data_IF_878510031454
#
_entry.id   IF_878510031454
#
_cell.length_a   1.000
_cell.length_b   1.000
_cell.length_c   1.000
_cell.angle_alpha   90.00
_cell.angle_beta   90.00
_cell.angle_gamma   90.00
#
_symmetry.space_group_name_H-M   'P 1'
#
loop_
_entity.id
_entity.type
_entity.pdbx_description
1 polymer ?
#
# COMPACT_ATOMS: atom_id res chain seq x y z
N UNK A 1 -63.23 35.64 -2.46
CA UNK A 1 -62.56 34.58 -2.63
C UNK A 1 -60.98 34.70 -3.03
N UNK A 2 -60.14 34.26 -2.39
CA UNK A 2 -58.87 33.57 -2.91
C UNK A 2 -57.65 34.80 -2.67
N UNK A 3 -56.62 34.74 -2.06
CA UNK A 3 -55.52 33.72 -1.49
C UNK A 3 -54.78 34.01 -0.85
N UNK A 4 -54.93 33.77 0.53
CA UNK A 4 -53.65 34.35 1.47
C UNK A 4 -52.53 33.23 0.83
N UNK A 5 -51.76 34.34 0.37
CA UNK A 5 -50.00 33.89 0.57
C UNK A 5 -49.77 33.21 1.39
N UNK A 6 -49.84 31.93 1.82
CA UNK A 6 -49.02 30.81 2.88
C UNK A 6 -47.41 31.00 2.70
N UNK A 7 -46.91 31.94 3.42
CA UNK A 7 -45.60 32.30 3.74
C UNK A 7 -44.63 30.74 3.84
N UNK A 8 -44.04 30.28 2.94
CA UNK A 8 -43.57 28.99 3.10
C UNK A 8 -42.82 29.30 4.25
N UNK A 9 -42.54 28.30 5.39
CA UNK A 9 -41.78 28.31 6.08
C UNK A 9 -40.05 28.29 6.04
N UNK A 10 -39.53 29.34 6.40
CA UNK A 10 -37.82 29.17 5.97
C UNK A 10 -37.17 27.82 5.92
N UNK A 11 -36.85 27.07 4.94
CA UNK A 11 -36.32 26.00 4.93
C UNK A 11 -35.01 26.32 5.77
N UNK A 12 -34.99 26.36 7.11
CA UNK A 12 -33.80 26.60 7.66
C UNK A 12 -32.89 25.39 7.20
N UNK A 13 -31.96 25.67 6.16
CA UNK A 13 -30.83 24.89 6.07
C UNK A 13 -30.26 23.96 7.57
N UNK A 14 -30.81 24.00 8.77
CA UNK A 14 -30.30 23.66 9.98
C UNK A 14 -29.56 21.96 9.41
N UNK A 15 -28.34 22.14 9.53
CA UNK A 15 -27.14 21.55 9.61
C UNK A 15 -27.73 20.07 10.68
N UNK A 16 -28.48 18.94 10.62
CA UNK A 16 -28.73 18.44 11.24
C UNK A 16 -27.31 17.68 12.20
N UNK A 17 -27.26 17.44 13.27
CA UNK A 17 -25.62 17.28 13.49
C UNK A 17 -25.23 15.66 12.87
N UNK A 18 -26.51 14.99 12.70
CA UNK A 18 -26.05 13.81 11.97
C UNK A 18 -25.48 13.99 10.94
N UNK A 19 -25.97 14.66 9.45
CA UNK A 19 -25.13 14.33 8.80
C UNK A 19 -23.88 15.34 8.82
N UNK A 20 -23.68 16.55 9.57
CA UNK A 20 -22.25 16.72 9.74
C UNK A 20 -21.21 15.48 10.13
N UNK A 21 -21.60 14.67 11.05
CA UNK A 21 -21.04 13.79 11.19
C UNK A 21 -20.51 12.61 10.37
N UNK A 22 -21.63 12.01 9.26
CA UNK A 22 -21.39 11.12 8.51
C UNK A 22 -20.53 11.89 7.16
N UNK A 23 -20.99 13.25 7.09
CA UNK A 23 -19.57 13.62 6.20
C UNK A 23 -18.36 13.75 6.38
N UNK A 24 -18.10 14.25 8.08
CA UNK A 24 -16.52 14.39 8.75
C UNK A 24 -15.84 12.71 8.76
N UNK A 25 -16.87 11.85 9.05
CA UNK A 25 -16.52 10.22 8.70
C UNK A 25 -16.20 10.11 7.56
N UNK A 26 -17.01 10.38 6.32
CA UNK A 26 -16.78 9.89 4.41
C UNK A 26 -15.25 11.17 4.66
N UNK A 27 -15.25 11.90 4.83
CA UNK A 27 -14.11 12.56 4.48
C UNK A 27 -13.15 12.08 5.65
N UNK A 28 -12.69 11.35 6.71
CA UNK A 28 -11.65 11.00 7.18
C UNK A 28 -11.44 9.83 6.23
N UNK A 29 -12.23 9.00 6.01
CA UNK A 29 -12.30 7.87 5.46
C UNK A 29 -11.32 7.94 3.70
N UNK A 30 -12.01 9.01 3.35
CA UNK A 30 -11.56 9.74 1.71
C UNK A 30 -10.42 9.86 2.05
N UNK A 31 -9.67 10.73 3.27
CA UNK A 31 -8.41 10.99 3.52
C UNK A 31 -7.39 9.74 3.40
N UNK A 32 -7.54 8.43 4.25
CA UNK A 32 -7.02 7.58 4.77
C UNK A 32 -6.93 6.66 3.38
N UNK A 33 -8.23 6.72 2.26
CA UNK A 33 -8.11 5.88 1.01
C UNK A 33 -7.21 6.61 0.35
N UNK A 34 -6.90 8.35 0.37
CA UNK A 34 -5.88 9.04 -0.75
C UNK A 34 -4.52 8.55 -0.36
N UNK A 35 -4.34 8.81 1.22
CA UNK A 35 -3.53 7.90 1.92
C UNK A 35 -2.54 6.66 1.46
N UNK A 36 -3.70 5.58 1.02
CA UNK A 36 -2.86 4.43 0.49
C UNK A 36 -2.20 4.46 -0.67
N UNK A 37 -3.51 5.49 -1.48
CA UNK A 37 -3.15 5.07 -3.39
C UNK A 37 -2.23 5.93 -3.50
N UNK A 38 -1.74 7.30 -2.98
CA UNK A 38 -0.25 7.80 -3.01
C UNK A 38 0.19 7.32 -2.97
N UNK A 39 0.47 6.39 -1.86
CA UNK A 39 1.79 5.35 -0.85
C UNK A 39 1.57 4.31 -2.18
N UNK A 40 0.89 3.99 -2.71
CA UNK A 40 0.76 2.37 -3.28
C UNK A 40 1.34 3.12 -5.02
N UNK A 41 1.08 4.30 -5.37
CA UNK A 41 1.53 5.15 -6.02
C UNK A 41 2.95 5.27 -6.52
N UNK A 42 3.35 5.90 -5.38
CA UNK A 42 4.91 5.93 -5.29
C UNK A 42 5.84 4.83 -4.95
N UNK A 43 5.40 3.19 -4.29
CA UNK A 43 5.98 2.22 -4.77
C UNK A 43 5.47 1.58 -5.92
N UNK A 44 5.06 1.95 -6.82
CA UNK A 44 4.55 1.20 -8.19
C UNK A 44 6.06 1.85 -8.87
N UNK A 45 5.94 3.53 -8.91
CA UNK A 45 7.37 3.87 -9.13
C UNK A 45 8.73 3.78 -9.34
N UNK A 46 8.73 3.72 -7.94
CA UNK A 46 10.08 2.75 -7.83
C UNK A 46 10.39 1.37 -8.28
N UNK A 47 9.16 0.72 -7.58
CA UNK A 47 9.43 -0.61 -8.59
C UNK A 47 9.72 -0.79 -9.79
N UNK A 48 8.87 0.20 -10.37
CA UNK A 48 9.67 0.16 -11.87
C UNK A 48 11.05 0.83 -12.49
N UNK A 49 11.47 2.12 -11.57
CA UNK A 49 13.12 2.46 -11.36
C UNK A 49 13.78 0.95 -11.22
N UNK A 50 13.47 -0.03 -9.93
CA UNK A 50 13.99 -1.10 -9.60
C UNK A 50 14.38 -1.70 -10.31
N UNK A 51 13.49 -2.38 -11.15
CA UNK A 51 12.97 -3.00 -11.99
C UNK A 51 14.00 -2.82 -13.56
N UNK A 52 14.27 -1.67 -13.69
CA UNK A 52 14.89 -0.79 -15.04
C UNK A 52 16.36 -1.13 -14.21
N UNK A 53 16.66 -0.67 -13.53
CA UNK A 53 18.64 -0.90 -12.88
C UNK A 53 18.75 -2.40 -12.97
N UNK A 54 17.41 -3.64 -12.42
CA UNK A 54 18.04 -4.92 -12.27
C UNK A 54 18.39 -5.31 -13.81
N UNK A 55 17.90 -4.83 -14.56
CA UNK A 55 17.75 -5.14 -16.45
C UNK A 55 18.75 -4.73 -16.95
N UNK A 56 19.76 -3.56 -16.26
CA UNK A 56 20.73 -2.99 -16.64
C UNK A 56 22.17 -3.59 -15.94
N UNK A 57 22.00 -3.76 -14.92
CA UNK A 57 23.05 -5.03 -14.23
C UNK A 57 23.15 -6.26 -14.71
N UNK A 58 21.98 -6.83 -15.49
CA UNK A 58 21.89 -8.48 -16.49
C UNK A 58 21.87 -7.77 -17.37
N UNK A 59 22.30 -6.63 -18.16
CA UNK A 59 22.37 -6.54 -19.35
C UNK A 59 24.44 -6.47 -19.60
N UNK A 60 24.89 -5.93 -18.12
CA UNK A 60 26.26 -5.33 -18.53
C UNK A 60 26.83 -6.78 -17.86
N UNK A 61 26.22 -7.63 -17.23
CA UNK A 61 26.63 -8.51 -16.91
C UNK A 61 26.76 -9.66 -18.17
N UNK A 62 25.91 -9.68 -18.83
CA UNK A 62 26.11 -10.02 -20.62
C UNK A 62 26.72 -9.85 -20.89
N UNK A 63 27.09 -8.37 -21.46
CA UNK A 63 28.17 -7.89 -22.27
C UNK A 63 29.72 -8.13 -21.37
N UNK A 64 29.75 -8.53 -20.20
CA UNK A 64 30.96 -8.95 -19.61
C UNK A 64 31.19 -10.58 -19.52
N UNK A 65 30.25 -11.03 -20.25
CA UNK A 65 30.75 -12.91 -20.75
C UNK A 65 29.93 -13.68 -19.84
N UNK A 66 29.01 -13.12 -18.67
CA UNK A 66 28.22 -14.10 -17.53
C UNK A 66 27.30 -14.25 -18.62
N UNK A 67 26.52 -15.87 -18.20
CA UNK A 67 25.21 -16.52 -18.58
C UNK A 67 23.98 -16.22 -17.47
N UNK A 68 23.51 -14.61 -18.08
CA UNK A 68 22.48 -14.34 -17.62
C UNK A 68 21.19 -15.07 -16.42
N UNK A 69 21.30 -16.69 -17.81
CA UNK A 69 20.09 -17.22 -17.06
C UNK A 69 20.60 -18.39 -15.84
N UNK A 70 21.66 -18.50 -15.67
CA UNK A 70 22.55 -19.14 -14.66
C UNK A 70 22.61 -18.14 -13.34
N UNK A 71 23.00 -16.81 -13.80
CA UNK A 71 22.88 -15.71 -12.63
C UNK A 71 21.29 -15.21 -11.85
N UNK A 72 20.40 -15.46 -12.49
CA UNK A 72 18.98 -15.66 -11.94
C UNK A 72 18.30 -17.00 -11.56
N UNK A 73 19.27 -17.80 -11.65
CA UNK A 73 19.21 -19.15 -11.06
C UNK A 73 19.83 -18.89 -9.36
N UNK A 74 20.85 -18.48 -9.50
CA UNK A 74 21.95 -18.16 -8.33
C UNK A 74 21.32 -17.49 -7.10
N UNK A 75 20.71 -16.00 -7.91
CA UNK A 75 19.82 -15.44 -7.22
C UNK A 75 18.15 -16.02 -6.57
N UNK A 76 17.90 -16.84 -7.42
CA UNK A 76 16.74 -17.25 -6.91
C UNK A 76 16.89 -17.96 -5.83
N UNK A 77 17.42 -19.14 -5.81
CA UNK A 77 18.26 -19.77 -4.83
C UNK A 77 18.84 -19.45 -3.79
N UNK A 78 19.16 -18.24 -3.68
CA UNK A 78 19.73 -17.40 -2.45
C UNK A 78 18.52 -16.59 -1.76
N UNK A 79 18.04 -16.24 -2.35
CA UNK A 79 16.58 -15.80 -2.12
C UNK A 79 15.67 -16.70 -1.52
N UNK A 80 15.45 -17.87 -2.06
CA UNK A 80 14.74 -19.12 -1.11
C UNK A 80 15.70 -19.51 0.19
N UNK A 81 16.79 -19.89 0.11
CA UNK A 81 17.58 -19.70 1.35
C UNK A 81 17.67 -18.96 2.37
N UNK A 82 17.77 -17.55 2.03
CA UNK A 82 17.35 -16.01 2.71
C UNK A 82 15.94 -16.66 3.55
N UNK A 83 14.95 -16.98 2.82
CA UNK A 83 13.42 -16.80 3.25
C UNK A 83 13.21 -18.42 4.08
N UNK A 84 13.72 -19.40 3.87
CA UNK A 84 13.98 -20.27 4.93
C UNK A 84 14.53 -20.14 6.39
N UNK A 85 16.08 -19.48 5.98
CA UNK A 85 16.38 -18.84 7.28
C UNK A 85 15.61 -17.29 7.64
N UNK A 86 14.79 -16.63 7.33
CA UNK A 86 13.83 -15.89 8.15
C UNK A 86 12.44 -16.77 8.56
N UNK A 87 12.56 -17.98 7.90
CA UNK A 87 10.89 -18.44 8.35
C UNK A 87 11.44 -19.16 9.56
N UNK A 88 12.66 -19.54 9.76
CA UNK A 88 13.05 -20.63 10.56
C UNK A 88 13.64 -19.54 12.26
N UNK A 89 14.15 -18.40 11.44
CA UNK A 89 14.04 -17.25 12.42
C UNK A 89 13.12 -16.80 13.22
N UNK A 90 11.87 -16.64 12.44
CA UNK A 90 10.79 -16.31 12.41
C UNK A 90 10.12 -17.25 13.73
N UNK A 91 10.21 -18.81 13.47
CA UNK A 91 9.52 -19.48 13.99
C UNK A 91 10.44 -19.84 15.59
N UNK A 92 11.68 -19.81 15.23
CA UNK A 92 12.97 -19.67 16.18
C UNK A 92 12.45 -18.43 17.04
N UNK A 93 12.12 -17.50 16.95
CA UNK A 93 11.97 -15.96 17.69
C UNK A 93 10.64 -16.54 18.41
N UNK A 94 8.96 -17.20 17.86
CA UNK A 94 8.23 -17.64 18.30
C UNK A 94 8.65 -18.55 19.46
N UNK A 95 8.83 -19.27 19.12
CA UNK A 95 9.78 -20.78 20.23
C UNK A 95 10.33 -20.02 21.59
N UNK A 96 11.72 -18.84 21.10
CA UNK A 96 12.05 -18.39 22.00
C UNK A 96 10.96 -17.45 22.85
N UNK A 97 10.11 -16.64 22.74
CA UNK A 97 9.20 -16.12 23.11
C UNK A 97 7.85 -16.94 24.19
N UNK A 98 7.89 -18.25 23.48
CA UNK A 98 7.15 -18.91 24.80
C UNK A 98 7.69 -19.75 25.48
N UNK A 99 8.93 -19.65 25.46
CA UNK A 99 10.02 -20.30 26.18
C UNK A 99 10.21 -18.86 27.44
N UNK A 100 9.98 -18.12 27.33
CA UNK A 100 10.69 -16.44 28.17
C UNK A 100 11.91 -16.35 28.05
N UNK A 101 12.92 -16.36 26.33
CA UNK A 101 13.83 -16.44 26.28
C UNK A 101 14.30 -15.36 25.32
#
# INVERSE_FOLDING_TARGET
MLAEYRRAPDIDTHCTPEKDMTEQTYRVAADELRQFVERYETLEEERVVITGQQKEVMAEAGSRGYDTKVMRKLIAMRKRDLNEVAEEEAILRMYKEALGM
#
